data_IF_021788649592
#
_entry.id   IF_021788649592
#
_cell.length_a   1.000
_cell.length_b   1.000
_cell.length_c   1.000
_cell.angle_alpha   90.00
_cell.angle_beta   90.00
_cell.angle_gamma   90.00
#
_symmetry.space_group_name_H-M   'P 1'
#
loop_
_entity.id
_entity.type
_entity.pdbx_description
1 polymer ?
#
# COMPACT_ATOMS: atom_id res chain seq x y z
N UNK A 1 4.17 30.25 21.35
CA UNK A 1 3.45 29.74 20.27
C UNK A 1 3.21 27.77 20.42
N UNK A 2 2.74 27.26 21.24
CA UNK A 2 2.10 26.09 21.30
C UNK A 2 0.80 26.03 22.21
N UNK A 3 0.04 26.88 22.11
CA UNK A 3 -1.18 27.14 22.89
C UNK A 3 -2.87 27.86 22.00
N UNK A 4 -2.00 27.75 20.72
CA UNK A 4 -3.34 27.96 19.42
C UNK A 4 -3.96 26.81 18.95
N UNK A 5 -3.02 25.75 19.41
CA UNK A 5 -3.41 24.49 18.83
C UNK A 5 -5.40 24.40 19.00
N UNK A 6 -6.17 24.64 19.85
CA UNK A 6 -7.07 24.17 20.26
C UNK A 6 -8.10 24.61 19.48
N UNK A 7 -7.49 26.01 19.02
CA UNK A 7 -8.97 26.80 17.75
C UNK A 7 -9.24 26.43 16.40
N UNK A 8 -8.44 25.60 15.89
CA UNK A 8 -8.70 25.38 14.32
C UNK A 8 -9.28 23.66 13.78
N UNK A 9 -9.60 23.11 15.40
CA UNK A 9 -10.13 21.98 14.96
C UNK A 9 -11.35 22.14 14.01
N UNK A 10 -11.63 21.14 12.74
CA UNK A 10 -12.83 21.63 11.72
C UNK A 10 -14.04 21.14 12.75
N UNK A 11 -14.97 23.00 12.74
CA UNK A 11 -15.87 23.20 13.56
C UNK A 11 -16.93 22.39 13.17
N UNK A 12 -17.27 21.52 13.99
CA UNK A 12 -17.95 19.84 13.62
C UNK A 12 -19.23 20.53 13.07
N UNK A 13 -19.97 21.34 12.83
CA UNK A 13 -21.01 22.11 12.19
C UNK A 13 -20.86 22.05 10.53
N UNK A 14 -19.98 21.98 9.91
CA UNK A 14 -19.42 22.09 8.89
C UNK A 14 -19.42 21.02 7.78
N UNK A 15 -19.70 19.82 8.38
CA UNK A 15 -20.44 18.24 7.66
C UNK A 15 -22.05 19.06 7.53
N UNK A 16 -22.45 19.07 6.33
CA UNK A 16 -23.96 19.07 6.08
C UNK A 16 -24.51 17.45 6.63
N UNK A 17 -25.26 17.70 7.48
CA UNK A 17 -25.94 16.54 7.86
C UNK A 17 -27.35 16.85 6.97
N UNK A 18 -27.96 15.76 5.71
CA UNK A 18 -29.21 16.25 5.82
C UNK A 18 -30.28 15.91 6.95
N UNK A 19 -31.45 16.55 6.72
CA UNK A 19 -32.37 15.89 8.00
C UNK A 19 -32.73 14.24 7.54
N UNK A 20 -32.88 14.24 7.21
CA UNK A 20 -33.16 12.45 6.46
C UNK A 20 -31.97 11.84 6.39
N UNK A 21 -30.90 12.00 6.50
CA UNK A 21 -29.53 11.02 6.12
C UNK A 21 -30.04 10.09 7.36
N UNK A 22 -29.82 9.05 7.07
CA UNK A 22 -30.27 7.57 8.07
C UNK A 22 -29.30 7.50 9.03
N UNK A 23 -27.83 8.50 8.98
CA UNK A 23 -26.96 8.41 9.77
C UNK A 23 -26.87 9.31 10.91
N UNK A 24 -27.45 10.31 10.50
CA UNK A 24 -27.63 11.62 11.19
C UNK A 24 -27.36 11.26 13.09
N UNK A 25 -27.89 10.31 13.68
CA UNK A 25 -27.36 10.04 14.88
C UNK A 25 -26.10 9.62 14.95
N UNK A 26 -25.44 9.32 14.17
CA UNK A 26 -23.88 8.44 14.12
C UNK A 26 -23.18 9.96 13.88
N UNK A 27 -23.69 10.88 12.74
CA UNK A 27 -22.92 11.80 12.36
C UNK A 27 -22.89 13.28 14.15
N UNK A 28 -24.42 12.94 14.95
CA UNK A 28 -24.34 13.79 15.75
C UNK A 28 -23.43 13.23 17.26
N UNK A 29 -23.26 11.60 17.15
CA UNK A 29 -22.28 11.53 18.15
C UNK A 29 -20.67 11.93 17.71
N UNK A 30 -20.49 11.27 16.37
CA UNK A 30 -19.07 11.94 16.00
C UNK A 30 -18.40 13.55 16.27
N UNK A 31 -20.16 14.62 16.32
CA UNK A 31 -20.30 15.53 16.80
C UNK A 31 -19.33 16.01 18.55
N UNK A 32 -20.12 15.36 19.04
CA UNK A 32 -19.97 15.15 20.37
C UNK A 32 -19.20 14.76 20.59
N UNK A 33 -18.35 14.03 20.41
CA UNK A 33 -17.21 13.25 20.74
C UNK A 33 -15.62 13.71 20.28
N UNK A 34 -16.08 14.75 18.72
CA UNK A 34 -14.81 15.60 18.86
C UNK A 34 -14.93 16.83 19.50
N UNK A 35 -16.25 17.32 19.99
CA UNK A 35 -16.09 18.44 21.26
C UNK A 35 -15.89 18.09 22.39
N UNK A 36 -15.77 17.23 22.92
CA UNK A 36 -15.37 16.33 24.30
C UNK A 36 -13.66 16.31 24.15
N UNK A 37 -13.14 16.53 22.78
CA UNK A 37 -12.20 16.06 23.70
C UNK A 37 -10.88 17.42 23.61
N UNK A 38 -10.53 17.19 24.79
CA UNK A 38 -8.88 17.72 25.26
C UNK A 38 -7.81 18.14 24.39
N UNK A 39 -6.91 18.74 24.53
CA UNK A 39 -5.99 19.30 23.91
C UNK A 39 -4.63 18.35 24.00
N UNK A 40 -5.18 17.00 25.21
CA UNK A 40 -4.12 15.77 24.97
C UNK A 40 -4.78 14.66 24.42
N UNK A 41 -6.44 14.79 24.21
CA UNK A 41 -6.74 13.54 23.71
C UNK A 41 -6.45 13.83 22.44
N UNK A 42 -5.98 14.46 21.78
CA UNK A 42 -5.76 15.14 20.38
C UNK A 42 -4.53 14.19 20.17
N UNK A 43 -3.64 13.95 20.91
CA UNK A 43 -2.72 13.53 20.27
C UNK A 43 -2.52 11.69 20.46
N UNK A 44 -4.58 11.49 20.68
CA UNK A 44 -4.80 10.14 20.24
C UNK A 44 -4.57 8.53 21.89
N UNK A 45 -4.52 9.38 22.98
CA UNK A 45 -4.89 8.44 24.35
C UNK A 45 -6.39 8.92 24.17
N UNK A 46 -7.24 8.30 23.82
CA UNK A 46 -8.72 8.20 24.59
C UNK A 46 -9.33 7.77 26.04
N UNK A 47 -8.23 7.32 26.23
CA UNK A 47 -8.49 6.72 27.77
C UNK A 47 -8.98 7.72 28.66
N UNK A 48 -10.06 7.40 29.16
CA UNK A 48 -11.00 8.01 30.22
C UNK A 48 -12.26 8.92 29.68
N UNK A 49 -11.92 9.15 28.12
CA UNK A 49 -13.09 9.43 27.96
C UNK A 49 -14.68 8.91 27.26
N UNK A 50 -15.69 9.69 28.40
CA UNK A 50 -16.74 8.67 28.52
C UNK A 50 -17.29 8.35 27.37
N UNK A 51 -16.85 8.99 25.90
CA UNK A 51 -17.98 8.68 24.50
C UNK A 51 -17.20 7.59 23.82
N UNK A 52 -16.07 7.99 24.04
CA UNK A 52 -14.60 6.79 23.46
C UNK A 52 -15.05 5.24 23.99
N UNK A 53 -15.61 5.10 25.07
CA UNK A 53 -15.84 4.23 25.84
C UNK A 53 -16.70 3.64 25.49
N UNK A 54 -18.19 4.52 25.74
CA UNK A 54 -19.48 4.51 25.03
C UNK A 54 -19.28 3.62 24.09
N UNK A 55 -18.81 4.18 22.32
CA UNK A 55 -18.33 3.91 21.37
C UNK A 55 -18.06 2.58 21.34
N UNK A 56 -17.18 2.25 21.70
CA UNK A 56 -15.87 0.91 22.06
C UNK A 56 -16.96 -0.22 22.34
N UNK A 57 -17.76 0.17 23.34
CA UNK A 57 -18.92 -1.27 23.57
C UNK A 57 -19.83 -1.22 22.81
N UNK A 58 -19.91 -0.53 21.93
CA UNK A 58 -20.96 -0.65 20.44
C UNK A 58 -20.92 -2.26 19.70
N UNK A 59 -22.12 -2.42 19.19
CA UNK A 59 -22.13 -4.22 18.54
C UNK A 59 -20.68 -3.98 16.96
N UNK A 60 -19.77 -4.91 16.85
CA UNK A 60 -19.08 -4.41 15.52
C UNK A 60 -19.80 -4.14 14.68
N UNK A 61 -20.70 -4.67 13.92
CA UNK A 61 -22.08 -3.64 12.91
C UNK A 61 -22.21 -2.10 12.90
N UNK A 62 -22.52 -2.10 14.12
CA UNK A 62 -22.60 -0.51 14.95
C UNK A 62 -21.67 0.04 15.06
N UNK A 63 -20.40 -0.37 14.97
CA UNK A 63 -19.09 0.45 14.95
C UNK A 63 -18.39 0.09 13.58
N UNK A 64 -18.53 -0.31 12.83
CA UNK A 64 -18.21 -0.78 11.55
C UNK A 64 -19.43 1.09 10.72
N UNK A 65 -20.55 1.13 10.75
CA UNK A 65 -21.08 2.36 10.54
C UNK A 65 -20.87 3.58 11.22
N UNK A 66 -20.19 3.70 12.51
CA UNK A 66 -19.54 4.64 13.07
C UNK A 66 -18.21 5.15 12.44
N UNK A 67 -17.55 3.59 11.81
CA UNK A 67 -16.18 4.27 11.00
C UNK A 67 -16.92 4.74 9.74
N UNK A 68 -17.60 4.01 8.87
CA UNK A 68 -18.64 4.70 7.66
C UNK A 68 -18.91 5.71 7.70
N UNK A 69 -19.02 6.06 9.01
CA UNK A 69 -19.30 8.08 9.13
C UNK A 69 -18.67 8.49 9.02
N UNK A 70 -17.41 8.36 10.01
CA UNK A 70 -16.16 9.32 10.32
C UNK A 70 -15.66 9.34 9.03
N UNK A 71 -15.49 8.39 8.17
CA UNK A 71 -14.73 8.53 6.97
C UNK A 71 -14.97 9.10 6.11
N UNK A 72 -17.23 9.62 5.76
CA UNK A 72 -17.72 10.47 5.26
C UNK A 72 -17.20 11.16 5.52
N UNK A 73 -17.04 12.13 6.65
CA UNK A 73 -16.79 13.04 7.20
C UNK A 73 -15.55 13.80 6.87
N UNK A 74 -14.69 13.10 6.66
CA UNK A 74 -13.17 13.01 6.49
C UNK A 74 -12.68 13.46 4.75
N UNK A 75 -13.87 12.65 4.24
CA UNK A 75 -13.78 12.57 2.47
C UNK A 75 -14.47 13.79 2.53
N UNK A 76 -15.42 14.29 3.09
CA UNK A 76 -16.44 15.51 2.63
C UNK A 76 -15.62 17.06 3.57
N UNK A 77 -14.28 17.11 4.39
CA UNK A 77 -13.67 18.13 4.87
C UNK A 77 -12.46 18.50 3.84
N UNK A 78 -12.17 16.98 3.46
CA UNK A 78 -10.67 16.99 1.63
C UNK A 78 -11.01 17.48 0.94
N UNK A 79 -12.53 17.40 0.38
CA UNK A 79 -13.15 17.94 -0.86
C UNK A 79 -13.56 19.30 -0.30
N UNK A 80 -13.59 20.00 0.76
CA UNK A 80 -14.19 21.21 1.24
C UNK A 80 -13.48 21.74 1.79
N UNK A 81 -12.05 22.30 1.29
CA UNK A 81 -10.67 23.12 2.08
C UNK A 81 -11.20 24.22 2.75
N UNK A 82 -12.20 24.86 2.44
CA UNK A 82 -12.69 25.65 2.87
C UNK A 82 -13.31 25.90 4.23
N UNK A 83 -14.25 24.69 3.84
CA UNK A 83 -14.70 24.00 5.39
C UNK A 83 -13.82 23.88 6.84
N UNK A 84 -12.54 23.69 6.56
CA UNK A 84 -11.55 23.81 7.52
C UNK A 84 -10.46 24.98 7.86
N UNK A 85 -11.07 26.06 7.67
CA UNK A 85 -10.76 27.60 7.92
C UNK A 85 -9.19 28.26 7.27
N UNK A 86 -8.82 27.24 6.42
CA UNK A 86 -7.70 27.78 5.29
C UNK A 86 -7.03 26.93 4.26
N UNK A 87 -6.07 27.35 3.37
CA UNK A 87 -6.31 26.37 1.98
C UNK A 87 -5.00 25.35 2.47
N UNK A 88 -4.52 24.99 3.95
CA UNK A 88 -3.89 24.78 4.07
C UNK A 88 -3.85 22.93 4.52
N UNK A 89 -3.15 22.10 4.04
CA UNK A 89 -3.52 20.62 4.09
C UNK A 89 -3.39 20.44 5.25
N UNK A 90 -2.44 21.06 6.23
CA UNK A 90 -2.10 21.19 7.55
C UNK A 90 -3.21 21.12 7.84
N UNK A 91 -4.42 21.78 7.92
CA UNK A 91 -5.67 22.43 8.79
C UNK A 91 -7.06 20.97 8.61
N UNK A 92 -6.90 20.64 7.00
CA UNK A 92 -7.59 19.50 6.76
C UNK A 92 -6.96 18.35 7.31
N UNK A 93 -5.99 18.12 8.57
CA UNK A 93 -4.82 16.56 8.76
C UNK A 93 -5.77 16.98 10.28
N UNK A 94 -5.09 18.42 10.59
CA UNK A 94 -5.61 18.66 12.06
C UNK A 94 -6.99 18.17 12.17
N UNK A 95 -7.96 19.05 11.60
CA UNK A 95 -9.23 18.97 11.80
C UNK A 95 -9.73 17.40 11.46
N UNK A 96 -9.23 16.43 10.55
CA UNK A 96 -9.53 15.03 10.51
C UNK A 96 -8.77 14.52 11.38
N UNK A 97 -7.54 14.52 12.02
CA UNK A 97 -7.04 13.82 12.76
C UNK A 97 -7.76 12.78 13.83
N UNK A 98 -8.50 13.33 15.05
CA UNK A 98 -9.27 12.64 15.77
C UNK A 98 -10.48 11.78 15.30
N UNK A 99 -10.91 11.99 14.08
CA UNK A 99 -11.82 11.10 13.69
C UNK A 99 -10.62 9.91 13.26
N UNK A 100 -9.64 9.79 12.50
CA UNK A 100 -8.82 8.96 11.81
C UNK A 100 -8.04 8.27 13.13
N UNK A 101 -7.82 9.25 14.14
CA UNK A 101 -7.98 8.02 15.45
C UNK A 101 -8.46 7.25 16.03
N UNK A 102 -10.01 8.05 15.83
CA UNK A 102 -11.26 7.41 16.52
C UNK A 102 -11.53 5.82 15.72
N UNK A 103 -11.35 6.10 14.46
CA UNK A 103 -10.94 4.89 13.48
C UNK A 103 -10.33 3.49 14.09
N UNK A 104 -9.10 3.88 13.94
CA UNK A 104 -8.00 3.12 14.69
C UNK A 104 -8.45 2.76 15.62
N UNK A 105 -8.62 3.11 16.86
CA UNK A 105 -9.32 3.15 18.45
C UNK A 105 -10.51 2.11 18.14
N UNK A 106 -11.40 2.24 17.24
CA UNK A 106 -12.50 1.39 17.18
C UNK A 106 -12.17 -0.02 16.23
N UNK A 107 -10.77 -0.05 15.89
CA UNK A 107 -11.11 -0.94 14.80
C UNK A 107 -9.72 -2.04 15.71
N UNK A 108 -9.31 -1.53 16.57
CA UNK A 108 -8.68 -2.27 17.65
C UNK A 108 -9.11 -2.97 18.32
N UNK A 109 -10.26 -3.08 18.42
CA UNK A 109 -11.52 -3.42 19.72
C UNK A 109 -12.49 -4.74 19.23
N UNK A 110 -12.30 -4.57 17.61
CA UNK A 110 -12.94 -5.45 17.05
C UNK A 110 -12.17 -6.95 17.66
N UNK A 111 -13.39 -7.80 18.74
CA UNK A 111 -12.31 -9.21 18.98
C UNK A 111 -12.67 -10.19 17.84
N UNK A 112 -13.82 -10.17 17.47
CA UNK A 112 -14.39 -11.48 17.10
C UNK A 112 -15.31 -10.70 15.36
N UNK A 113 -14.87 -10.85 14.46
CA UNK A 113 -15.96 -10.75 13.54
C UNK A 113 -16.46 -11.90 12.70
N UNK A 114 -17.73 -11.24 11.92
CA UNK A 114 -18.69 -12.04 11.24
C UNK A 114 -18.09 -12.09 9.57
N UNK A 115 -18.33 -12.71 8.77
CA UNK A 115 -17.93 -12.59 7.55
C UNK A 115 -18.44 -11.35 7.04
N UNK A 116 -20.18 -10.85 7.52
CA UNK A 116 -20.30 -10.06 6.30
C UNK A 116 -19.84 -8.71 6.83
N UNK A 117 -19.63 -8.67 7.94
CA UNK A 117 -18.81 -7.44 8.92
C UNK A 117 -17.28 -7.09 8.12
N UNK A 118 -16.68 -8.40 7.97
CA UNK A 118 -15.32 -8.37 7.14
C UNK A 118 -15.43 -7.70 5.75
N UNK A 119 -16.56 -7.93 5.36
CA UNK A 119 -16.66 -7.51 4.00
C UNK A 119 -17.01 -6.62 3.38
N UNK A 120 -17.73 -5.74 4.76
CA UNK A 120 -17.89 -4.06 4.37
C UNK A 120 -16.92 -3.46 4.81
N UNK A 121 -15.86 -3.77 5.96
CA UNK A 121 -14.77 -2.94 6.50
C UNK A 121 -13.31 -3.56 5.03
N UNK A 122 -13.53 -4.26 4.38
CA UNK A 122 -12.74 -4.32 2.79
C UNK A 122 -13.53 -3.22 1.79
N UNK A 123 -14.57 -3.29 2.11
CA UNK A 123 -15.66 -2.27 1.23
C UNK A 123 -15.08 -1.13 1.44
N UNK A 124 -15.16 -0.72 2.72
CA UNK A 124 -14.97 0.65 3.16
C UNK A 124 -13.07 1.19 3.35
N UNK A 125 -12.25 -0.41 3.41
CA UNK A 125 -11.05 0.39 2.77
C UNK A 125 -11.04 0.31 1.72
N UNK A 126 -11.12 0.03 0.19
CA UNK A 126 -10.93 -0.02 -0.97
C UNK A 126 -11.62 1.67 -1.44
N UNK A 127 -12.65 2.23 -1.06
CA UNK A 127 -13.36 3.34 -0.65
C UNK A 127 -12.39 4.25 -0.29
N UNK A 128 -11.81 4.47 0.57
CA UNK A 128 -11.42 5.28 1.63
C UNK A 128 -9.85 5.39 0.69
N UNK A 129 -9.14 4.02 0.12
CA UNK A 129 -8.14 4.17 -0.29
C UNK A 129 -8.19 4.71 -1.65
N UNK A 130 -8.99 4.50 -2.38
CA UNK A 130 -9.70 5.40 -4.09
C UNK A 130 -9.84 7.17 -3.76
N UNK A 131 -10.04 6.90 -2.49
CA UNK A 131 -10.37 8.36 -2.61
C UNK A 131 -9.64 9.64 -1.38
N UNK A 132 -10.09 10.38 -1.43
CA UNK A 132 -8.89 11.60 -0.55
C UNK A 132 -8.82 10.82 0.64
N UNK A 133 -9.40 9.81 1.60
CA UNK A 133 -8.99 9.04 2.81
C UNK A 133 -7.90 7.94 2.77
N UNK A 134 -7.10 7.93 2.02
CA UNK A 134 -6.17 7.21 1.87
C UNK A 134 -5.58 6.49 3.17
N UNK A 135 -4.90 8.21 3.83
CA UNK A 135 -4.05 8.07 5.06
C UNK A 135 -4.63 7.35 6.62
N UNK A 136 -6.42 7.56 6.20
CA UNK A 136 -7.20 7.81 7.37
C UNK A 136 -7.83 6.22 7.74
N UNK A 137 -7.67 5.11 6.73
CA UNK A 137 -8.01 4.07 7.41
C UNK A 137 -7.05 3.02 7.77
N UNK A 138 -6.80 2.59 8.73
CA UNK A 138 -5.89 1.29 9.22
C UNK A 138 -6.00 -0.02 8.61
N UNK A 139 -5.18 0.12 7.57
CA UNK A 139 -5.24 -1.24 6.85
C UNK A 139 -4.54 -2.24 7.37
N UNK A 140 -3.41 -1.92 8.51
CA UNK A 140 -2.30 -2.83 9.12
C UNK A 140 -3.81 -3.87 10.35
N UNK A 141 -4.53 -2.81 10.93
CA UNK A 141 -5.99 -3.55 12.04
C UNK A 141 -6.80 -4.19 10.75
N UNK A 142 -7.17 -3.98 9.91
CA UNK A 142 -8.22 -4.75 8.87
C UNK A 142 -7.12 -6.39 8.68
N UNK A 143 -6.03 -6.04 8.55
CA UNK A 143 -5.28 -7.11 7.33
C UNK A 143 -5.04 -7.80 8.52
N UNK A 144 -4.32 -7.76 10.31
CA UNK A 144 -4.46 -8.76 11.24
C UNK A 144 -5.83 -8.82 11.64
N UNK A 145 -7.36 -8.25 11.43
CA UNK A 145 -8.60 -8.84 11.65
C UNK A 145 -8.95 -10.22 10.72
N UNK A 146 -8.36 -9.77 9.29
CA UNK A 146 -8.00 -11.02 8.17
C UNK A 146 -7.58 -12.54 8.82
N UNK A 147 -6.83 -12.53 9.74
CA UNK A 147 -5.66 -13.51 10.32
C UNK A 147 -7.01 -14.63 10.84
N UNK A 148 -8.41 -13.77 11.20
CA UNK A 148 -8.70 -15.10 11.74
C UNK A 148 -9.88 -15.65 10.73
N UNK A 149 -9.85 -15.39 9.33
CA UNK A 149 -10.10 -16.39 8.43
C UNK A 149 -9.70 -17.23 7.60
N UNK A 150 -7.83 -16.79 8.13
CA UNK A 150 -7.22 -17.45 7.13
C UNK A 150 -7.33 -18.95 6.87
N UNK A 151 -7.96 -19.78 7.35
CA UNK A 151 -8.55 -21.04 7.47
C UNK A 151 -9.33 -21.53 6.58
N UNK A 152 -10.44 -20.26 6.31
CA UNK A 152 -11.22 -20.42 5.66
C UNK A 152 -11.29 -20.09 3.99
N UNK A 153 -11.45 -21.68 3.30
CA UNK A 153 -10.64 -21.16 2.04
C UNK A 153 -11.76 -20.43 1.03
N UNK A 154 -13.55 -20.85 1.46
CA UNK A 154 -14.59 -20.48 0.97
C UNK A 154 -14.53 -18.66 0.96
N UNK A 155 -14.26 -18.34 1.92
CA UNK A 155 -14.38 -16.90 2.90
C UNK A 155 -13.14 -16.22 1.95
N UNK A 156 -11.87 -16.68 1.76
CA UNK A 156 -10.33 -16.14 1.21
C UNK A 156 -10.83 -16.28 -0.26
N UNK A 157 -11.53 -17.39 -1.15
CA UNK A 157 -11.89 -17.18 -2.39
C UNK A 157 -12.84 -16.58 -2.57
N UNK A 158 -13.76 -16.15 -2.04
CA UNK A 158 -15.23 -15.51 -1.75
C UNK A 158 -14.91 -13.81 -1.53
N UNK A 159 -13.68 -13.42 -1.24
CA UNK A 159 -13.16 -11.98 -1.35
C UNK A 159 -11.90 -11.80 -2.07
N UNK A 160 -11.47 -12.72 -2.63
CA UNK A 160 -10.49 -12.43 -3.58
C UNK A 160 -10.66 -11.26 -4.41
N UNK A 161 -12.14 -11.42 -5.27
CA UNK A 161 -12.22 -9.65 -5.86
C UNK A 161 -11.87 -8.62 -5.06
N UNK A 162 -12.16 -8.52 -4.12
CA UNK A 162 -11.86 -7.18 -2.71
C UNK A 162 -10.64 -7.06 -2.76
N UNK A 163 -9.63 -8.35 -2.07
CA UNK A 163 -8.02 -7.98 -2.09
C UNK A 163 -7.26 -7.70 -3.18
N UNK A 164 -7.44 -7.90 -4.50
CA UNK A 164 -7.18 -7.43 -5.94
C UNK A 164 -7.86 -5.65 -5.82
N UNK A 165 -8.54 -5.60 -5.72
CA UNK A 165 -9.19 -3.54 -5.57
C UNK A 165 -8.49 -3.19 -4.30
N UNK A 166 -8.33 -3.68 -3.73
CA UNK A 166 -7.68 -3.36 -2.42
C UNK A 166 -6.17 -3.01 -2.37
N UNK A 167 -5.78 -3.92 -2.80
CA UNK A 167 -4.30 -3.80 -3.67
C UNK A 167 -3.49 -3.06 -4.53
N UNK A 168 -5.16 -2.78 -5.79
CA UNK A 168 -4.69 -2.10 -6.50
C UNK A 168 -4.95 -0.12 -5.86
N UNK A 169 -5.96 -0.43 -5.21
CA UNK A 169 -5.51 0.96 -4.66
C UNK A 169 -4.68 1.03 -4.03
N UNK A 170 -3.87 0.75 -2.99
CA UNK A 170 -2.80 1.00 -2.24
C UNK A 170 -1.78 1.20 -2.87
N UNK A 171 -1.93 0.54 -3.98
CA UNK A 171 -0.54 0.61 -5.43
C UNK A 171 -0.71 1.96 -6.09
N UNK A 172 -2.03 2.09 -6.72
CA UNK A 172 -2.12 3.28 -7.18
C UNK A 172 -2.06 4.78 -6.56
N UNK A 173 -2.70 4.75 -5.07
CA UNK A 173 -2.22 5.69 -4.01
C UNK A 173 -0.73 5.98 -3.72
N UNK A 174 0.09 5.17 -3.43
CA UNK A 174 1.31 5.03 -3.20
C UNK A 174 2.16 5.98 -4.49
N UNK A 175 1.40 5.75 -5.59
CA UNK A 175 2.01 6.48 -6.97
C UNK A 175 1.60 8.08 -6.71
N UNK A 176 0.39 8.39 -6.76
CA UNK A 176 -0.24 10.09 -6.84
C UNK A 176 0.28 10.61 -5.51
N UNK A 177 0.78 10.18 -4.21
CA UNK A 177 0.82 11.38 -3.35
C UNK A 177 2.35 11.31 -2.43
N UNK A 178 3.49 10.99 -3.42
CA UNK A 178 4.81 10.73 -2.53
C UNK A 178 5.39 11.89 -2.24
N UNK A 179 4.51 13.35 -2.33
CA UNK A 179 5.45 14.38 -1.59
C UNK A 179 5.78 14.29 -0.28
N UNK A 180 5.23 13.14 0.34
CA UNK A 180 5.95 13.24 1.61
C UNK A 180 6.53 12.18 2.61
N UNK A 181 7.22 12.28 3.41
CA UNK A 181 8.09 10.85 3.95
C UNK A 181 7.22 9.67 4.74
N UNK A 182 5.98 9.38 4.75
CA UNK A 182 5.16 8.79 5.23
C UNK A 182 4.92 7.48 4.84
N UNK A 183 6.11 6.35 4.62
CA UNK A 183 5.52 5.11 3.96
C UNK A 183 6.20 4.16 5.42
N UNK A 184 5.12 4.82 6.12
CA UNK A 184 4.97 3.41 7.28
C UNK A 184 3.41 2.75 7.16
N UNK A 185 3.58 1.62 6.45
CA UNK A 185 2.64 0.35 6.57
C UNK A 185 2.20 0.03 5.62
N UNK A 186 2.30 0.49 4.48
CA UNK A 186 1.45 -0.24 3.70
C UNK A 186 2.48 -1.62 2.31
N UNK A 187 3.53 -1.76 2.30
CA UNK A 187 4.25 -2.88 1.86
C UNK A 187 4.26 -4.22 2.88
N UNK A 188 3.82 -4.03 3.95
CA UNK A 188 3.30 -5.42 4.59
C UNK A 188 1.61 -5.46 4.30
N UNK A 189 0.86 -4.31 3.97
CA UNK A 189 -0.06 -4.89 3.53
C UNK A 189 -0.50 -5.39 2.34
N UNK A 190 0.51 -4.32 0.96
CA UNK A 190 0.36 -5.49 0.11
C UNK A 190 1.27 -6.80 -0.28
N UNK A 191 2.06 -7.04 0.85
CA UNK A 191 2.26 -8.67 0.79
C UNK A 191 1.56 -9.18 1.32
N UNK A 192 1.14 -8.66 2.56
CA UNK A 192 0.04 -9.90 3.20
C UNK A 192 -1.50 -10.25 1.94
N UNK A 193 -1.73 -9.60 1.22
CA UNK A 193 -2.90 -9.38 0.50
C UNK A 193 -2.19 -10.35 -1.01
N UNK A 194 -1.10 -10.13 -1.44
CA UNK A 194 -0.36 -10.83 -2.29
C UNK A 194 -0.54 -12.35 -1.63
N UNK A 195 -0.31 -12.91 -0.45
CA UNK A 195 0.38 -13.99 -0.29
C UNK A 195 -1.78 -14.40 -0.35
N UNK A 196 -2.43 -13.66 0.74
CA UNK A 196 -3.97 -13.99 0.18
C UNK A 196 -4.62 -14.53 -0.99
N UNK A 197 -4.02 -13.45 -2.09
CA UNK A 197 -4.50 -13.72 -3.44
C UNK A 197 -3.96 -15.02 -3.62
N UNK A 198 -3.16 -15.70 -3.37
CA UNK A 198 -2.57 -16.43 -3.80
C UNK A 198 -1.52 -16.55 -4.92
N UNK A 199 -1.32 -15.48 -5.47
CA UNK A 199 -0.36 -14.53 -6.22
C UNK A 199 1.02 -14.58 -4.68
N UNK A 200 1.87 -15.82 -5.02
CA UNK A 200 3.35 -15.48 -4.68
C UNK A 200 3.72 -14.33 -5.43
N UNK A 201 3.12 -12.92 -4.98
CA UNK A 201 4.45 -12.23 -5.65
C UNK A 201 5.50 -12.46 -4.68
N UNK A 202 6.25 -13.32 -5.14
CA UNK A 202 7.73 -13.50 -4.70
C UNK A 202 7.80 -12.64 -3.53
N UNK A 203 7.81 -12.45 -2.21
CA UNK A 203 8.09 -11.43 -0.96
C UNK A 203 9.51 -10.50 -1.51
N UNK A 204 10.24 -10.65 -2.43
CA UNK A 204 11.00 -9.89 -2.75
C UNK A 204 11.35 -8.84 -3.68
N UNK A 205 10.28 -8.72 -4.26
CA UNK A 205 9.95 -7.77 -5.63
C UNK A 205 8.92 -6.30 -4.49
N UNK A 206 9.86 -5.19 -4.91
CA UNK A 206 8.59 -4.05 -4.38
C UNK A 206 8.10 -4.00 -5.68
N UNK A 207 6.52 -4.10 -5.48
CA UNK A 207 5.98 -3.03 -6.77
C UNK A 207 5.78 -1.56 -6.40
N UNK A 208 5.08 -0.81 -7.39
CA UNK A 208 5.31 0.46 -7.61
C UNK A 208 6.02 1.69 -8.69
N UNK A 209 7.09 0.36 -9.03
CA UNK A 209 8.10 0.74 -10.07
C UNK A 209 7.68 0.37 -11.25
N UNK A 210 7.24 0.65 -12.71
CA UNK A 210 7.72 0.08 -14.02
C UNK A 210 7.81 -1.08 -14.77
N UNK A 211 9.03 -1.80 -13.96
CA UNK A 211 9.71 -2.67 -14.10
C UNK A 211 8.96 -4.43 -13.14
N UNK A 212 9.02 -3.46 -11.96
CA UNK A 212 8.18 -4.58 -11.18
C UNK A 212 7.22 -5.05 -10.89
N UNK A 213 6.54 -3.59 -11.54
CA UNK A 213 5.03 -4.33 -11.76
C UNK A 213 4.69 -5.07 -13.25
N UNK A 214 5.62 -4.62 -14.16
CA UNK A 214 5.69 -5.42 -15.28
C UNK A 214 6.17 -7.30 -15.20
N UNK A 215 6.98 -7.39 -14.04
CA UNK A 215 8.13 -8.74 -13.66
C UNK A 215 6.29 -9.44 -13.04
N UNK A 216 5.57 -8.70 -11.88
CA UNK A 216 4.60 -9.22 -11.22
C UNK A 216 3.61 -9.69 -12.29
N UNK A 217 3.31 -8.86 -13.22
CA UNK A 217 2.08 -8.96 -13.89
C UNK A 217 2.09 -10.46 -14.66
N UNK A 218 3.74 -10.17 -15.87
CA UNK A 218 4.15 -11.46 -16.11
C UNK A 218 3.57 -12.70 -15.90
N UNK A 219 4.46 -12.50 -14.22
CA UNK A 219 4.80 -14.07 -13.41
C UNK A 219 3.43 -14.33 -13.10
N UNK A 220 2.16 -13.76 -12.69
CA UNK A 220 0.37 -13.86 -12.82
C UNK A 220 -0.21 -14.27 -13.86
N UNK A 221 0.27 -14.02 -15.12
CA UNK A 221 -0.38 -14.30 -16.60
C UNK A 221 0.12 -15.87 -16.88
N UNK A 222 1.68 -16.35 -16.65
CA UNK A 222 2.17 -17.63 -16.27
C UNK A 222 1.21 -19.18 -15.79
N UNK A 223 1.44 -19.93 -16.57
CA UNK A 223 1.30 -21.32 -16.20
C UNK A 223 1.74 -21.39 -14.89
N UNK A 224 1.42 -22.14 -13.97
CA UNK A 224 2.12 -22.32 -13.00
C UNK A 224 3.85 -23.22 -13.03
N UNK A 225 3.41 -24.59 -13.80
CA UNK A 225 5.09 -25.12 -13.75
C UNK A 225 6.04 -23.86 -14.32
N UNK A 226 5.56 -22.69 -15.25
CA UNK A 226 6.18 -21.74 -16.01
C UNK A 226 6.96 -20.66 -14.72
N UNK A 227 5.87 -19.95 -14.03
CA UNK A 227 6.00 -19.39 -13.01
C UNK A 227 6.87 -19.59 -12.05
N UNK A 228 7.04 -20.79 -11.39
CA UNK A 228 7.60 -21.59 -11.06
C UNK A 228 9.21 -21.68 -10.97
N UNK A 229 9.40 -22.04 -12.15
CA UNK A 229 10.96 -21.73 -12.99
C UNK A 229 11.22 -20.78 -12.83
N UNK A 230 10.49 -19.34 -13.24
CA UNK A 230 10.76 -18.04 -13.65
C UNK A 230 11.04 -17.97 -11.68
N UNK A 231 9.88 -17.44 -10.75
CA UNK A 231 10.79 -17.29 -9.60
C UNK A 231 11.96 -18.51 -8.77
N UNK A 232 12.23 -19.34 -9.13
CA UNK A 232 13.95 -20.21 -9.35
C UNK A 232 14.62 -19.38 -9.80
N UNK A 233 14.52 -18.64 -10.59
CA UNK A 233 15.68 -17.79 -11.69
C UNK A 233 15.93 -16.19 -10.78
N UNK A 234 14.39 -15.75 -10.38
CA UNK A 234 14.82 -14.24 -9.47
C UNK A 234 15.36 -14.88 -8.07
N UNK A 235 14.86 -16.06 -7.13
CA UNK A 235 15.67 -16.25 -6.25
C UNK A 235 17.17 -16.01 -6.36
N UNK A 236 17.82 -16.71 -7.46
CA UNK A 236 18.89 -17.20 -7.85
C UNK A 236 19.60 -15.59 -8.32
N UNK A 237 18.77 -14.60 -8.63
CA UNK A 237 19.30 -13.50 -8.98
C UNK A 237 19.75 -12.70 -8.12
N UNK A 238 18.41 -12.90 -6.90
CA UNK A 238 18.79 -11.63 -6.05
C UNK A 238 19.98 -12.38 -5.07
N UNK A 239 20.58 -13.25 -5.44
CA UNK A 239 21.76 -14.00 -4.57
C UNK A 239 23.01 -13.11 -5.13
N UNK A 240 23.19 -12.63 -6.29
CA UNK A 240 24.16 -11.55 -6.72
C UNK A 240 24.83 -10.57 -6.04
N UNK A 241 24.60 -10.94 -4.77
CA UNK A 241 25.81 -9.30 -3.74
C UNK A 241 26.99 -9.02 -4.43
N UNK A 242 27.72 -10.03 -4.85
CA UNK A 242 29.20 -9.28 -5.14
C UNK A 242 29.30 -8.81 -6.33
N UNK A 243 30.04 -8.00 -6.94
CA UNK A 243 30.25 -7.21 -8.02
C UNK A 243 30.13 -7.58 -9.39
N UNK A 244 30.88 -9.02 -8.77
CA UNK A 244 30.99 -9.97 -10.10
C UNK A 244 30.25 -11.76 -9.14
N UNK A 245 29.50 -11.91 -9.87
CA UNK A 245 29.25 -13.80 -9.76
C UNK A 245 30.42 -14.03 -9.45
N UNK A 246 30.42 -15.34 -8.58
CA UNK A 246 31.70 -16.61 -9.07
C UNK A 246 31.07 -17.78 -9.46
N UNK A 247 32.21 -18.14 -10.02
CA UNK A 247 31.77 -19.16 -10.97
C UNK A 247 30.67 -20.25 -10.17
N UNK A 248 30.55 -20.69 -9.60
CA UNK A 248 29.22 -21.09 -9.22
C UNK A 248 28.14 -21.03 -9.15
N UNK A 249 28.10 -19.82 -8.98
CA UNK A 249 26.45 -19.12 -9.19
C UNK A 249 26.39 -18.98 -10.89
N UNK A 250 27.60 -19.04 -11.11
CA UNK A 250 27.50 -18.64 -13.19
C UNK A 250 26.82 -20.00 -13.43
N UNK A 251 27.51 -21.03 -12.69
CA UNK A 251 27.27 -22.69 -13.49
C UNK A 251 25.69 -22.73 -13.09
N UNK A 252 25.31 -22.32 -11.92
CA UNK A 252 23.70 -22.46 -12.00
C UNK A 252 22.92 -21.75 -12.27
N UNK A 253 23.61 -20.65 -12.86
CA UNK A 253 22.45 -19.39 -13.53
C UNK A 253 22.22 -19.96 -14.98
N UNK A 254 23.26 -20.58 -15.67
CA UNK A 254 23.57 -21.83 -16.98
C UNK A 254 22.33 -22.92 -16.28
N UNK A 255 22.25 -23.23 -15.82
CA UNK A 255 21.73 -24.76 -15.63
C UNK A 255 20.12 -23.96 -15.41
N UNK A 256 20.08 -22.65 -14.55
CA UNK A 256 18.34 -22.43 -14.49
C UNK A 256 18.08 -21.90 -15.94
N UNK A 257 18.86 -21.30 -16.94
CA UNK A 257 18.54 -20.81 -18.27
C UNK A 257 18.36 -21.99 -19.09
N UNK A 258 18.90 -23.20 -18.87
CA UNK A 258 18.85 -24.00 -19.40
C UNK A 258 17.72 -24.99 -19.52
N UNK A 259 16.80 -24.62 -18.31
CA UNK A 259 15.84 -25.42 -18.15
C UNK A 259 15.10 -24.14 -18.65
N UNK A 260 15.20 -23.20 -18.38
CA UNK A 260 13.78 -22.23 -18.91
C UNK A 260 14.04 -22.03 -20.21
N UNK A 261 14.84 -22.28 -21.05
CA UNK A 261 14.72 -21.84 -22.48
C UNK A 261 15.66 -20.72 -22.48
N UNK A 262 16.48 -20.44 -23.27
CA UNK A 262 17.33 -18.78 -23.21
C UNK A 262 16.71 -17.94 -24.25
N UNK A 263 16.05 -18.01 -25.12
CA UNK A 263 14.74 -17.65 -26.55
C UNK A 263 13.71 -16.54 -25.20
N UNK A 264 13.11 -17.71 -24.33
CA UNK A 264 12.34 -17.20 -23.10
C UNK A 264 12.66 -16.72 -22.20
N UNK A 265 13.93 -16.48 -21.69
CA UNK A 265 14.60 -15.51 -20.86
C UNK A 265 14.69 -14.13 -21.73
N UNK A 266 15.23 -14.02 -22.65
CA UNK A 266 15.75 -13.03 -23.83
C UNK A 266 14.48 -12.33 -23.95
N UNK A 267 13.48 -13.01 -24.57
CA UNK A 267 12.27 -12.08 -24.74
C UNK A 267 11.67 -11.06 -23.50
N UNK A 268 11.94 -12.01 -22.58
CA UNK A 268 10.87 -11.40 -21.52
C UNK A 268 12.20 -10.11 -20.71
N UNK A 269 13.10 -10.42 -20.37
CA UNK A 269 14.72 -10.12 -20.34
C UNK A 269 14.58 -8.47 -21.03
N UNK A 270 14.32 -8.33 -22.57
CA UNK A 270 14.12 -7.03 -23.01
C UNK A 270 12.86 -6.62 -22.67
N UNK A 271 11.94 -7.15 -22.75
CA UNK A 271 10.88 -6.18 -22.31
C UNK A 271 11.37 -5.54 -20.83
N UNK A 272 11.13 -6.57 -20.00
CA UNK A 272 12.14 -5.91 -18.36
C UNK A 272 12.95 -4.82 -18.05
N UNK A 273 14.00 -5.14 -18.61
CA UNK A 273 14.96 -4.04 -19.24
C UNK A 273 15.03 -3.07 -19.36
N UNK A 274 13.93 -2.77 -20.80
CA UNK A 274 13.31 -1.32 -21.05
C UNK A 274 12.79 -0.48 -20.32
N UNK A 275 11.93 -1.58 -19.09
CA UNK A 275 11.19 -0.41 -18.04
C UNK A 275 12.07 -0.23 -17.18
N UNK A 276 13.20 -0.79 -16.61
CA UNK A 276 13.56 -0.12 -15.15
C UNK A 276 14.30 1.18 -15.38
N UNK A 277 14.03 1.67 -14.17
CA UNK A 277 14.27 2.90 -14.20
C UNK A 277 13.74 3.99 -15.33
N UNK A 278 12.41 3.48 -15.51
CA UNK A 278 11.57 4.10 -15.92
C UNK A 278 10.39 4.54 -15.57
N UNK A 279 9.52 5.81 -15.26
CA UNK A 279 8.40 6.35 -14.34
C UNK A 279 8.93 6.86 -12.96
N UNK A 280 10.69 7.18 -12.93
CA UNK A 280 11.15 7.50 -11.86
C UNK A 280 10.41 9.09 -11.04
N UNK A 281 9.23 9.24 -11.41
CA UNK A 281 8.88 10.33 -10.55
C UNK A 281 9.39 10.76 -9.60
N UNK A 282 10.19 12.51 -9.66
CA UNK A 282 11.10 13.10 -8.73
C UNK A 282 11.28 12.21 -6.94
N UNK A 283 10.27 11.74 -6.39
CA UNK A 283 10.54 10.97 -5.30
C UNK A 283 10.99 9.84 -5.52
N UNK A 284 11.52 8.92 -6.18
CA UNK A 284 11.82 7.46 -5.79
C UNK A 284 13.55 7.66 -6.08
N UNK A 285 14.24 8.80 -5.68
CA UNK A 285 15.69 9.08 -5.38
C UNK A 285 16.04 7.83 -4.32
N UNK A 286 15.44 7.21 -3.54
CA UNK A 286 15.87 6.04 -2.96
C UNK A 286 14.66 5.26 -3.55
N UNK A 287 15.02 4.59 -4.48
CA UNK A 287 15.36 3.16 -4.43
C UNK A 287 16.05 2.19 -3.70
N UNK A 288 14.74 1.86 -3.41
CA UNK A 288 15.46 0.41 -1.83
C UNK A 288 16.08 -0.44 -3.01
N UNK A 289 17.27 -0.73 -2.38
CA UNK A 289 18.19 -1.64 -2.77
C UNK A 289 17.82 -3.08 -3.32
N UNK A 290 16.25 -2.93 -2.48
CA UNK A 290 16.21 -4.80 -2.98
C UNK A 290 16.02 -4.97 -4.75
N UNK A 291 15.19 -4.48 -5.30
CA UNK A 291 14.83 -4.37 -6.78
C UNK A 291 16.08 -4.62 -7.47
N UNK A 292 17.08 -3.66 -7.34
CA UNK A 292 18.25 -3.57 -7.20
C UNK A 292 18.96 -5.18 -7.62
N UNK A 293 19.01 -5.58 -6.45
CA UNK A 293 19.53 -6.96 -6.54
C UNK A 293 19.11 -7.94 -7.68
N UNK A 294 17.86 -8.22 -7.78
CA UNK A 294 17.22 -9.29 -9.02
C UNK A 294 18.11 -8.75 -10.15
N UNK A 295 17.34 -7.35 -10.46
CA UNK A 295 18.21 -6.88 -11.78
C UNK A 295 19.35 -6.73 -12.12
N UNK A 296 19.98 -6.59 -10.89
CA UNK A 296 21.62 -7.29 -11.65
C UNK A 296 21.86 -8.30 -11.41
N UNK A 297 21.10 -9.07 -11.01
CA UNK A 297 21.28 -10.45 -10.96
C UNK A 297 20.55 -11.23 -12.40
N UNK A 298 19.96 -10.23 -12.45
CA UNK A 298 19.08 -10.58 -14.57
C UNK A 298 20.19 -10.44 -15.30
N UNK A 299 20.90 -9.33 -14.99
CA UNK A 299 21.63 -8.85 -16.01
C UNK A 299 22.81 -9.63 -16.28
N UNK A 300 23.50 -10.06 -15.07
CA UNK A 300 24.86 -11.33 -14.95
C UNK A 300 24.67 -12.65 -15.68
N UNK A 301 22.61 -13.07 -15.89
CA UNK A 301 22.47 -14.37 -16.08
C UNK A 301 22.38 -13.52 -17.93
N UNK A 302 21.88 -12.68 -18.44
CA UNK A 302 21.51 -12.65 -19.74
C UNK A 302 23.18 -12.62 -20.19
N UNK A 303 24.09 -12.32 -19.97
CA UNK A 303 25.55 -11.86 -20.29
C UNK A 303 26.15 -13.38 -19.90
N UNK A 304 25.63 -14.41 -20.12
CA UNK A 304 25.73 -16.14 -20.13
C UNK A 304 25.01 -16.37 -21.63
N UNK A 305 23.96 -15.18 -22.37
CA UNK A 305 23.51 -15.73 -23.68
C UNK A 305 24.17 -15.23 -24.98
N UNK A 306 24.82 -15.80 -25.45
CA UNK A 306 25.34 -14.84 -27.16
C UNK A 306 24.71 -14.21 -27.98
N UNK A 307 23.44 -13.26 -27.72
CA UNK A 307 22.24 -12.89 -28.36
C UNK A 307 23.06 -10.82 -28.38
N UNK A 308 23.28 -10.40 -29.84
CA UNK A 308 23.08 -8.98 -29.54
C UNK A 308 22.00 -8.48 -29.53
N UNK A 309 20.73 -8.87 -29.86
CA UNK A 309 19.16 -8.38 -29.73
C UNK A 309 19.16 -8.04 -28.11
N UNK A 310 19.69 -8.61 -26.70
CA UNK A 310 19.81 -7.83 -25.82
C UNK A 310 20.51 -6.79 -25.24
N UNK A 311 21.45 -6.35 -25.87
CA UNK A 311 22.03 -4.71 -26.39
C UNK A 311 21.35 -3.88 -26.04
N UNK A 312 20.69 -3.45 -26.56
CA UNK A 312 19.87 -2.53 -26.82
C UNK A 312 18.54 -2.16 -24.86
N UNK A 313 18.29 -3.38 -24.45
CA UNK A 313 17.93 -3.39 -23.52
C UNK A 313 18.74 -3.06 -22.11
N UNK A 314 19.53 -3.78 -22.41
CA UNK A 314 20.73 -3.54 -21.64
C UNK A 314 21.35 -1.78 -21.66
N UNK A 315 21.57 -1.26 -22.78
CA UNK A 315 22.03 0.17 -22.78
C UNK A 315 20.20 0.86 -22.56
N UNK A 316 19.12 0.47 -22.11
CA UNK A 316 18.39 1.68 -21.72
C UNK A 316 18.48 0.96 -20.38
N UNK A 317 18.22 0.18 -19.89
CA UNK A 317 18.49 -0.44 -18.53
C UNK A 317 20.00 0.67 -17.42
N UNK A 318 20.42 0.54 -18.37
CA UNK A 318 22.39 1.35 -17.94
C UNK A 318 21.50 2.63 -17.47
N UNK A 319 20.80 3.52 -18.62
CA UNK A 319 20.67 4.73 -18.50
C UNK A 319 19.69 4.86 -17.48
N UNK A 320 18.52 3.99 -17.31
CA UNK A 320 17.73 4.21 -16.06
C UNK A 320 18.50 4.24 -14.57
N UNK A 321 19.61 3.10 -14.44
CA UNK A 321 19.88 3.77 -13.60
C UNK A 321 20.62 4.45 -13.06
N UNK A 322 21.31 5.00 -13.95
CA UNK A 322 22.10 6.38 -14.21
C UNK A 322 21.50 7.59 -13.68
N UNK A 323 20.24 7.78 -14.23
CA UNK A 323 18.93 8.50 -13.79
C UNK A 323 18.95 8.36 -12.68
N UNK A 324 18.53 7.41 -12.10
CA UNK A 324 18.33 6.84 -10.84
C UNK A 324 19.47 7.64 -9.93
N UNK A 325 20.83 7.15 -10.01
CA UNK A 325 21.57 7.74 -9.11
C UNK A 325 22.16 9.20 -9.12
N UNK A 326 22.22 9.68 -10.19
CA UNK A 326 22.50 11.48 -10.70
C UNK A 326 21.12 12.36 -9.70
N UNK A 327 20.02 11.79 -9.62
CA UNK A 327 18.87 12.15 -8.41
C UNK A 327 19.27 11.95 -6.55
N UNK A 328 19.86 11.65 -6.74
CA UNK A 328 20.41 11.10 -4.82
C UNK A 328 21.26 11.97 -4.82
N UNK A 329 22.74 12.17 -5.34
CA UNK A 329 23.95 13.22 -5.53
C UNK A 329 23.73 14.57 -5.62
N UNK A 330 22.53 14.86 -6.27
CA UNK A 330 21.69 16.57 -5.94
C UNK A 330 21.53 16.86 -4.37
N UNK A 331 21.80 15.78 -3.92
CA UNK A 331 20.96 16.14 -2.28
C UNK A 331 21.66 16.08 -0.77
N UNK A 332 23.08 15.66 -1.39
CA UNK A 332 23.94 15.68 -0.20
C UNK A 332 25.06 16.85 0.36
#
# INVERSE_FOLDING_TARGET
MRDDWGQNFLQPQQVPVDADDPRRADHELLFAFQSSLRVRESQGDFAGNELFEAMAQLSPSRRIDLIETALARIRYAQANPGASGGPDWMNIYQGTFPLHTLIKNLMARFTKLQPEEMERLLDLAIEAHAGAANYQFPTDDLLQKLEQFEKSADLIEKWRPRFRLLRQSLSTNFIANVGANYHYGSNGALQKLATLLGTQIPDFLETGDAWADAVVADLQAMESSRRALWLSVFEHARNSKDAKPKEKWLKSADDLLQLLGKDEFLARAQIWFSLYGKDDGFWFADREERNDAYFKGLIWMASRIEDTAITPALGAALRGSFKARGRAGVRS
#
